data_IF_655655911378
#
_entry.id   IF_655655911378
#
_cell.length_a   1.000
_cell.length_b   1.000
_cell.length_c   1.000
_cell.angle_alpha   90.00
_cell.angle_beta   90.00
_cell.angle_gamma   90.00
#
_symmetry.space_group_name_H-M   'P 1'
#
loop_
_entity.id
_entity.type
_entity.pdbx_description
1 polymer ?
#
# COMPACT_ATOMS: atom_id res chain seq x y z
N UNK A 1 -2.55 13.97 1.48
CA UNK A 1 -2.31 12.69 1.27
C UNK A 1 -0.99 11.99 0.90
N UNK A 2 0.24 12.63 0.58
CA UNK A 2 1.53 12.19 0.96
C UNK A 2 1.91 11.74 2.15
N UNK A 3 1.26 12.54 3.25
CA UNK A 3 1.90 11.67 4.65
C UNK A 3 1.28 9.95 4.89
N UNK A 4 -0.26 10.05 4.74
CA UNK A 4 -0.54 8.80 4.33
C UNK A 4 -0.37 7.89 3.58
N UNK A 5 0.23 8.02 1.99
CA UNK A 5 0.37 7.43 1.26
C UNK A 5 1.93 6.64 1.56
N UNK A 6 2.84 7.58 2.37
CA UNK A 6 4.03 7.34 2.98
C UNK A 6 4.07 5.98 4.12
N UNK A 7 3.02 6.45 4.79
CA UNK A 7 2.96 5.37 5.78
C UNK A 7 2.23 4.14 5.31
N UNK A 8 1.35 4.02 4.24
CA UNK A 8 1.26 2.87 3.35
C UNK A 8 2.76 2.48 2.81
N UNK A 9 3.23 2.66 2.19
CA UNK A 9 4.81 2.45 1.74
C UNK A 9 5.75 1.60 3.29
N UNK A 10 5.78 2.65 3.94
CA UNK A 10 6.39 1.97 5.37
C UNK A 10 5.78 0.59 5.89
N UNK A 11 4.08 0.34 5.71
CA UNK A 11 4.00 -1.08 6.06
C UNK A 11 4.26 -1.75 5.05
N UNK A 12 4.25 -1.57 3.87
CA UNK A 12 4.62 -2.64 2.81
C UNK A 12 5.83 -2.52 3.23
N UNK A 13 6.72 -1.96 3.19
CA UNK A 13 8.11 -2.48 3.41
C UNK A 13 8.32 -3.32 4.98
N UNK A 14 8.09 -3.04 5.66
CA UNK A 14 7.79 -3.47 7.40
C UNK A 14 7.14 -4.80 7.01
N UNK A 15 6.11 -5.31 6.12
CA UNK A 15 5.58 -6.93 5.25
C UNK A 15 6.69 -7.09 4.52
N UNK A 16 7.18 -6.76 3.89
CA UNK A 16 8.53 -7.37 3.34
C UNK A 16 9.70 -7.87 3.87
N UNK A 17 9.94 -7.16 5.12
CA UNK A 17 11.36 -7.50 5.86
C UNK A 17 10.86 -8.81 6.26
N UNK A 18 9.66 -8.83 6.70
CA UNK A 18 9.25 -10.26 7.59
C UNK A 18 9.24 -11.41 6.54
N UNK A 19 9.31 -12.78 8.04
CA UNK A 19 8.82 -13.76 6.70
C UNK A 19 8.20 -13.93 5.94
N UNK A 20 8.00 -13.29 4.64
CA UNK A 20 6.56 -13.41 4.05
C UNK A 20 7.21 -14.43 2.93
N UNK A 21 6.05 -15.59 2.26
CA UNK A 21 6.25 -16.26 1.06
C UNK A 21 6.76 -15.72 0.14
N UNK A 22 7.42 -16.24 -1.10
CA UNK A 22 7.99 -15.47 -2.24
C UNK A 22 7.37 -15.04 -2.85
N UNK A 23 5.66 -15.65 -3.72
CA UNK A 23 4.95 -15.26 -3.90
C UNK A 23 4.38 -13.91 -3.39
N UNK A 24 4.38 -13.36 -2.42
CA UNK A 24 3.51 -12.40 -1.12
C UNK A 24 4.87 -11.37 -1.67
N UNK A 25 6.10 -11.44 -1.66
CA UNK A 25 7.02 -10.90 -1.26
C UNK A 25 7.35 -10.23 -3.07
N UNK A 26 6.95 -10.65 -4.06
CA UNK A 26 6.81 -10.38 -5.24
C UNK A 26 6.21 -9.03 -5.18
N UNK A 27 4.59 -8.90 -5.04
CA UNK A 27 3.60 -8.79 -5.11
C UNK A 27 3.87 -7.30 -4.16
N UNK A 28 4.05 -7.76 -2.62
CA UNK A 28 5.12 -6.54 -2.18
C UNK A 28 5.85 -5.18 -2.54
N UNK A 29 6.27 -6.01 -2.94
CA UNK A 29 7.29 -5.03 -3.68
C UNK A 29 7.29 -4.10 -4.55
N UNK A 30 6.75 -4.37 -5.55
CA UNK A 30 6.10 -3.71 -6.71
C UNK A 30 4.74 -2.56 -5.88
N UNK A 31 3.92 -3.33 -4.57
CA UNK A 31 3.02 -2.21 -4.32
C UNK A 31 3.99 -1.44 -3.46
N UNK A 32 5.11 -1.63 -3.15
CA UNK A 32 5.79 -0.76 -2.22
C UNK A 32 6.36 0.34 -3.36
N UNK A 33 7.20 -0.22 -4.50
CA UNK A 33 7.46 1.05 -5.21
C UNK A 33 6.16 1.68 -5.66
N UNK A 34 5.07 1.16 -5.86
CA UNK A 34 4.33 1.92 -6.22
C UNK A 34 3.37 3.24 -5.38
N UNK A 35 3.61 2.50 -3.85
CA UNK A 35 3.36 3.15 -2.81
C UNK A 35 4.33 4.90 -2.80
N UNK A 36 5.71 4.45 -2.84
CA UNK A 36 7.15 5.01 -2.65
C UNK A 36 6.64 6.55 -4.28
N UNK A 37 6.19 5.83 -4.97
CA UNK A 37 6.21 6.66 -6.57
C UNK A 37 5.12 7.44 -6.06
N UNK A 38 4.05 6.94 -5.31
CA UNK A 38 2.41 7.97 -5.26
C UNK A 38 2.76 8.67 -3.72
N UNK A 39 4.14 8.68 -2.90
CA UNK A 39 4.21 9.43 -2.17
C UNK A 39 5.70 10.75 -2.13
N UNK A 40 5.31 10.92 -4.00
CA UNK A 40 6.53 11.79 -4.14
C UNK A 40 5.65 13.26 -3.99
N UNK A 41 6.31 14.07 -3.47
CA UNK A 41 5.40 15.58 -3.20
C UNK A 41 5.21 16.36 -4.51
N UNK A 42 5.36 15.90 -5.86
CA UNK A 42 5.02 16.78 -6.98
C UNK A 42 3.69 16.29 -7.68
N UNK A 43 2.79 14.48 -7.23
CA UNK A 43 1.63 13.94 -7.71
C UNK A 43 0.62 14.81 -7.70
N UNK A 44 -0.21 14.83 -8.25
CA UNK A 44 -1.48 15.52 -8.51
C UNK A 44 -2.34 14.51 -7.34
N UNK A 45 -3.04 14.84 -6.05
CA UNK A 45 -4.34 13.69 -5.45
C UNK A 45 -4.72 13.10 -6.21
N UNK A 46 -5.22 13.06 -7.69
CA UNK A 46 -5.96 12.36 -8.36
C UNK A 46 -5.18 11.09 -8.61
N UNK A 47 -3.97 11.53 -8.79
CA UNK A 47 -2.73 10.44 -9.59
C UNK A 47 -2.65 9.52 -8.66
N UNK A 48 -1.93 10.15 -7.52
CA UNK A 48 -1.79 9.41 -5.75
C UNK A 48 -2.74 8.08 -5.81
N UNK A 49 -3.95 9.07 -6.09
CA UNK A 49 -5.30 8.01 -5.61
C UNK A 49 -5.61 6.93 -6.59
N UNK A 50 -4.91 7.06 -7.71
CA UNK A 50 -5.15 5.93 -8.63
C UNK A 50 -3.88 4.76 -8.57
N UNK A 51 -2.81 5.20 -7.97
CA UNK A 51 -1.69 4.27 -7.73
C UNK A 51 -2.05 3.97 -6.46
N UNK A 52 -2.57 4.39 -5.34
CA UNK A 52 -2.84 3.96 -3.92
C UNK A 52 -4.35 2.41 -4.32
N UNK A 53 -5.12 3.07 -5.27
CA UNK A 53 -5.84 1.62 -6.43
C UNK A 53 -4.84 0.49 -6.72
N UNK A 54 -4.20 1.00 -7.32
CA UNK A 54 -3.31 -0.24 -8.03
C UNK A 54 -3.06 -1.09 -6.66
N UNK A 55 -2.04 -0.47 -5.96
CA UNK A 55 -1.77 -0.83 -4.60
C UNK A 55 -2.44 -1.77 -3.97
N UNK A 56 -3.51 -1.21 -3.94
CA UNK A 56 -4.91 -2.11 -2.93
C UNK A 56 -5.14 -3.52 -3.98
N UNK A 57 -4.94 -3.32 -5.40
CA UNK A 57 -5.20 -4.48 -6.29
C UNK A 57 -4.28 -5.33 -6.55
N UNK A 58 -2.95 -5.19 -6.23
CA UNK A 58 -1.74 -6.35 -6.13
C UNK A 58 -1.55 -6.49 -4.45
N UNK A 59 -2.48 -6.07 -3.51
CA UNK A 59 -2.37 -6.89 -2.19
C UNK A 59 -3.60 -7.29 -1.91
N UNK A 60 -4.15 -7.61 -2.41
CA UNK A 60 -5.32 -8.12 -3.09
C UNK A 60 -5.17 -9.55 -3.31
N UNK A 61 -4.24 -9.86 -4.67
CA UNK A 61 -3.52 -11.25 -4.55
C UNK A 61 -2.44 -11.55 -3.97
N UNK A 62 -2.93 -10.79 -2.54
CA UNK A 62 -2.26 -11.54 -1.67
C UNK A 62 -2.90 -12.35 -0.59
N UNK A 63 -3.38 -13.75 -0.03
CA UNK A 63 -4.75 -13.51 0.73
C UNK A 63 -4.26 -13.98 2.24
N UNK A 64 -2.81 -14.85 2.17
CA UNK A 64 -2.15 -14.32 4.02
C UNK A 64 -0.35 -14.12 3.28
N UNK A 65 0.33 -13.78 4.48
CA UNK A 65 1.91 -14.09 3.86
C UNK A 65 2.26 -14.93 4.02
N UNK A 66 1.96 -15.77 5.08
CA UNK A 66 2.40 -17.16 5.69
C UNK A 66 2.67 -16.80 7.81
N UNK A 67 2.35 -15.30 8.30
CA UNK A 67 3.00 -15.10 9.20
C UNK A 67 2.07 -13.86 10.05
N UNK A 68 1.81 -14.27 11.44
CA UNK A 68 0.88 -13.48 11.84
C UNK A 68 1.34 -11.97 11.86
N UNK A 69 2.49 -11.86 12.40
CA UNK A 69 2.84 -10.45 12.36
C UNK A 69 3.10 -9.29 10.57
N UNK A 70 3.52 -10.22 10.05
CA UNK A 70 2.83 -9.63 8.17
C UNK A 70 1.93 -9.26 8.00
N UNK A 71 0.97 -10.91 8.48
CA UNK A 71 -0.30 -10.13 8.14
C UNK A 71 -1.12 -9.03 8.64
N UNK A 72 -0.44 -8.96 9.85
CA UNK A 72 -1.11 -7.65 10.54
C UNK A 72 -0.80 -6.12 10.09
N UNK A 73 0.68 -6.21 9.03
CA UNK A 73 1.16 -4.99 8.56
C UNK A 73 0.47 -5.01 7.30
N UNK A 74 0.19 -6.42 6.71
CA UNK A 74 -0.51 -6.14 5.30
C UNK A 74 -2.00 -5.82 5.60
N UNK A 75 -2.82 -6.36 6.47
CA UNK A 75 -3.96 -5.80 6.72
C UNK A 75 -4.08 -4.13 7.19
N UNK A 76 -3.56 -3.96 7.74
CA UNK A 76 -2.91 -2.25 8.26
C UNK A 76 -2.47 -1.53 7.14
N UNK A 77 -1.91 -2.01 6.02
CA UNK A 77 -2.18 -1.61 4.24
C UNK A 77 -3.04 -1.19 3.42
N UNK A 78 -3.64 -2.50 3.78
CA UNK A 78 -5.26 -2.53 3.06
C UNK A 78 -5.63 -1.43 3.54
N UNK A 79 -6.41 -1.34 4.89
CA UNK A 79 -7.05 -0.38 5.80
C UNK A 79 -6.91 0.93 5.71
N UNK A 80 -5.26 1.39 4.98
CA UNK A 80 -4.07 2.83 5.30
C UNK A 80 -5.02 3.00 3.29
N UNK A 81 -5.03 2.47 1.96
CA UNK A 81 -4.95 1.89 0.98
C UNK A 81 -6.86 2.40 1.07
N UNK A 82 -7.37 1.90 1.61
CA UNK A 82 -9.08 1.99 1.36
C UNK A 82 -9.31 3.33 2.69
N UNK A 83 -8.93 4.10 3.20
CA UNK A 83 -9.29 4.94 3.60
C UNK A 83 -8.58 6.60 3.01
N UNK A 84 -7.17 5.77 2.33
CA UNK A 84 -7.35 7.20 1.14
C UNK A 84 -8.39 6.82 -0.10
N UNK A 85 -8.46 5.83 -0.55
CA UNK A 85 -9.48 5.81 -1.60
C UNK A 85 -11.03 5.99 -1.22
N UNK A 86 -11.55 6.12 0.03
CA UNK A 86 -12.61 6.75 0.96
C UNK A 86 -12.86 7.98 1.26
N UNK A 87 -11.65 8.55 1.46
CA UNK A 87 -11.40 10.47 2.19
C UNK A 87 -11.58 10.98 0.46
N UNK A 88 -13.07 11.78 0.46
CA UNK A 88 -13.70 12.55 -0.33
C UNK A 88 -12.15 13.48 -0.60
N UNK A 89 -11.23 13.65 -2.25
CA UNK A 89 -10.76 14.59 -2.76
C UNK A 89 -11.57 15.91 -2.18
N UNK A 90 -10.92 16.46 -1.69
CA UNK A 90 -11.86 17.78 -1.50
C UNK A 90 -11.83 18.15 -3.04
N UNK A 91 -12.39 18.57 -3.81
CA UNK A 91 -12.23 19.30 -5.27
C UNK A 91 -13.34 18.60 -6.09
N UNK A 92 -14.76 19.63 -5.69
CA UNK A 92 -14.89 20.41 -6.43
C UNK A 92 -15.60 20.80 -7.61
#
# INVERSE_FOLDING_TARGET
MAEQVRHLSNQLEATADGPVDRTASRWLGEAEAIAADAATSDLEDATARERVATVRELLSEIDDTGHEDADAHLESAKRICRAILESPSDGQ
#
